data_IF_054598373654
#
_entry.id   IF_054598373654
#
_cell.length_a   1.000
_cell.length_b   1.000
_cell.length_c   1.000
_cell.angle_alpha   90.00
_cell.angle_beta   90.00
_cell.angle_gamma   90.00
#
_symmetry.space_group_name_H-M   'P 1'
#
loop_
_entity.id
_entity.type
_entity.pdbx_description
1 polymer ?
#
# COMPACT_ATOMS: atom_id res chain seq x y z
N UNK A 1 26.96 18.78 40.40
CA UNK A 1 27.70 19.54 39.68
C UNK A 1 28.02 21.19 40.06
N UNK A 2 29.15 21.01 40.94
CA UNK A 2 29.38 22.17 41.46
C UNK A 2 30.60 21.59 42.61
N UNK A 3 32.00 21.02 41.65
CA UNK A 3 33.23 21.01 42.70
C UNK A 3 33.94 20.52 41.38
N UNK A 4 34.37 22.21 41.02
CA UNK A 4 35.76 22.25 40.59
C UNK A 4 35.85 23.88 40.11
N UNK A 5 36.90 24.25 40.68
CA UNK A 5 37.46 25.79 41.28
C UNK A 5 37.86 26.55 39.49
N UNK A 6 36.52 25.78 38.76
CA UNK A 6 35.90 26.68 37.36
C UNK A 6 34.76 27.55 37.11
N UNK A 7 35.02 28.82 36.89
CA UNK A 7 33.79 29.89 36.80
C UNK A 7 32.90 28.51 35.98
N UNK A 8 31.42 28.71 36.54
CA UNK A 8 30.30 28.13 36.03
C UNK A 8 30.03 28.70 34.86
N UNK A 9 30.20 29.87 34.39
CA UNK A 9 29.83 31.15 33.01
C UNK A 9 31.11 30.40 32.52
N UNK A 10 31.95 30.45 32.23
CA UNK A 10 32.97 29.79 31.44
C UNK A 10 32.84 28.31 30.82
N UNK A 11 32.30 27.32 31.87
CA UNK A 11 31.52 26.19 31.45
C UNK A 11 30.47 26.36 30.49
N UNK A 12 29.62 26.77 30.84
CA UNK A 12 28.90 26.84 30.17
C UNK A 12 28.52 27.57 28.39
N UNK A 13 29.54 28.54 28.79
CA UNK A 13 29.93 29.57 27.39
C UNK A 13 30.28 28.21 26.62
N UNK A 14 31.57 27.74 27.20
CA UNK A 14 32.35 25.96 26.55
C UNK A 14 31.51 25.43 25.44
N UNK A 15 30.20 25.18 26.85
CA UNK A 15 29.49 23.91 26.33
C UNK A 15 28.19 24.24 25.13
N UNK A 16 28.32 25.65 25.36
CA UNK A 16 27.17 26.23 24.20
C UNK A 16 27.92 26.47 22.61
N UNK A 17 29.25 27.05 22.46
CA UNK A 17 29.72 27.03 21.56
C UNK A 17 29.92 25.63 21.16
N UNK A 18 30.20 24.45 21.98
CA UNK A 18 30.60 23.03 21.33
C UNK A 18 28.88 22.65 20.79
N UNK A 19 28.07 22.81 21.35
CA UNK A 19 26.82 22.48 20.84
C UNK A 19 26.12 23.11 19.81
N UNK A 20 26.89 24.72 19.63
CA UNK A 20 26.63 25.58 18.57
C UNK A 20 27.91 25.28 17.03
N UNK A 21 28.34 24.71 17.70
CA UNK A 21 29.39 23.87 16.48
C UNK A 21 28.84 23.43 16.15
N UNK A 22 28.20 22.02 16.61
CA UNK A 22 27.11 21.01 16.08
C UNK A 22 26.26 21.09 15.66
N UNK A 23 25.69 21.87 15.34
CA UNK A 23 24.74 22.15 15.18
C UNK A 23 24.96 23.02 13.66
N UNK A 24 25.92 24.32 13.54
CA UNK A 24 26.27 24.47 12.46
C UNK A 24 26.90 23.48 11.40
N UNK A 25 27.36 22.52 11.95
CA UNK A 25 27.90 21.50 11.51
C UNK A 25 26.58 20.44 10.37
N UNK A 26 25.81 20.24 11.60
CA UNK A 26 24.56 19.70 10.88
C UNK A 26 23.57 20.31 9.84
N UNK A 27 23.63 21.77 9.91
CA UNK A 27 23.19 22.95 9.21
C UNK A 27 23.70 23.01 7.79
N UNK A 28 24.94 22.52 7.65
CA UNK A 28 25.97 22.78 6.42
C UNK A 28 25.47 21.40 5.83
N UNK A 29 25.61 20.32 6.73
CA UNK A 29 25.13 19.07 5.45
C UNK A 29 24.01 18.51 5.74
N UNK A 30 22.81 19.38 6.24
CA UNK A 30 21.24 19.45 5.95
C UNK A 30 21.06 20.18 4.24
N UNK A 31 21.99 21.45 4.21
CA UNK A 31 21.94 21.98 3.00
C UNK A 31 22.51 22.12 1.92
N UNK A 32 23.81 21.38 2.19
CA UNK A 32 24.37 20.29 0.76
C UNK A 32 23.77 19.04 0.67
N UNK A 33 22.75 18.45 1.44
CA UNK A 33 21.86 17.44 1.10
C UNK A 33 21.04 17.71 0.48
N UNK A 34 20.19 19.12 0.75
CA UNK A 34 18.84 19.52 -0.14
C UNK A 34 19.68 20.06 -1.35
N UNK A 35 20.64 20.40 -1.67
CA UNK A 35 21.11 20.92 -2.65
C UNK A 35 21.74 19.74 -4.02
N UNK A 36 21.72 18.53 -3.14
CA UNK A 36 22.60 17.79 -3.48
C UNK A 36 21.05 16.58 -4.43
N UNK A 37 19.93 17.12 -4.20
CA UNK A 37 18.53 15.76 -3.71
C UNK A 37 17.87 16.62 -4.36
N UNK A 38 18.14 17.82 -4.18
CA UNK A 38 16.66 18.98 -5.32
C UNK A 38 16.51 18.18 -6.53
N UNK A 39 15.90 17.85 -7.31
CA UNK A 39 14.99 16.86 -8.23
C UNK A 39 14.01 18.59 -8.72
N UNK A 40 14.76 19.14 -10.02
CA UNK A 40 13.91 20.59 -10.04
C UNK A 40 12.90 19.40 -11.48
N UNK A 41 11.83 18.51 -10.76
CA UNK A 41 10.59 18.07 -11.75
C UNK A 41 9.93 19.00 -12.80
N UNK A 42 10.18 18.94 -13.65
CA UNK A 42 9.40 19.45 -14.83
C UNK A 42 7.80 19.60 -14.78
N UNK A 43 6.65 20.48 -14.69
CA UNK A 43 5.27 20.23 -14.39
C UNK A 43 4.63 19.00 -14.78
N UNK A 44 4.99 18.46 -16.18
CA UNK A 44 5.02 17.27 -16.74
C UNK A 44 5.40 16.11 -16.11
N UNK A 45 6.12 15.96 -15.50
CA UNK A 45 7.37 15.17 -14.06
C UNK A 45 6.40 14.83 -12.94
N UNK A 46 5.69 16.11 -12.50
CA UNK A 46 5.88 16.08 -11.23
C UNK A 46 3.42 15.12 -11.54
N UNK A 47 2.84 15.47 -13.04
CA UNK A 47 1.56 14.84 -13.03
C UNK A 47 2.12 13.05 -13.65
N UNK A 48 3.29 12.91 -14.07
CA UNK A 48 3.63 11.72 -14.07
C UNK A 48 3.72 10.56 -13.02
N UNK A 49 4.43 11.24 -11.76
CA UNK A 49 4.75 10.68 -10.45
C UNK A 49 3.37 10.84 -9.85
N UNK A 50 2.45 11.13 -10.13
CA UNK A 50 1.24 11.77 -9.32
C UNK A 50 0.51 10.71 -9.72
N UNK A 51 0.23 10.61 -10.90
CA UNK A 51 -0.61 9.46 -11.58
C UNK A 51 0.33 7.88 -11.19
N UNK A 52 2.17 7.99 -11.56
CA UNK A 52 2.26 6.57 -11.01
C UNK A 52 1.93 6.47 -9.37
N UNK A 53 1.77 7.73 -8.65
CA UNK A 53 1.83 7.13 -6.64
C UNK A 53 0.11 6.73 -7.08
N UNK A 54 -0.58 6.93 -7.17
CA UNK A 54 -2.48 6.87 -7.86
C UNK A 54 -2.25 5.45 -8.05
N UNK A 55 -1.73 5.47 -9.13
CA UNK A 55 -2.22 3.55 -9.99
C UNK A 55 -1.56 2.77 -9.03
N UNK A 56 -0.22 2.71 -7.94
CA UNK A 56 0.14 2.36 -7.18
C UNK A 56 -0.76 1.84 -5.89
N UNK A 57 -1.67 2.90 -5.49
CA UNK A 57 -2.66 2.60 -3.98
C UNK A 57 -3.49 2.15 -4.95
N UNK A 58 -4.18 2.31 -5.97
CA UNK A 58 -5.56 1.57 -6.69
C UNK A 58 -4.88 -0.06 -7.07
N UNK A 59 -3.54 -0.39 -6.89
CA UNK A 59 -2.84 -1.70 -6.97
C UNK A 59 -3.23 -2.76 -5.92
N UNK A 60 -3.42 -1.93 -4.72
CA UNK A 60 -3.92 -2.84 -3.20
C UNK A 60 -4.98 -3.61 -3.67
N UNK A 61 -4.73 -4.34 -4.31
CA UNK A 61 -5.88 -5.58 -4.40
C UNK A 61 -5.22 -7.21 -3.62
N UNK A 62 -6.47 -7.69 -3.35
CA UNK A 62 -6.62 -8.68 -2.23
C UNK A 62 -5.86 -8.47 -0.99
N UNK A 63 -6.99 -7.85 -0.25
CA UNK A 63 -6.39 -6.94 1.44
C UNK A 63 -6.99 -8.24 1.92
N UNK A 64 -6.00 -8.99 2.76
CA UNK A 64 -6.73 -10.24 3.62
C UNK A 64 -6.75 -9.91 5.11
N UNK A 65 -7.72 -10.12 5.66
CA UNK A 65 -7.85 -9.78 7.00
C UNK A 65 -8.39 -10.67 7.85
N UNK A 66 -7.18 -11.10 8.75
CA UNK A 66 -7.76 -12.40 9.75
C UNK A 66 -7.85 -11.68 11.58
N UNK A 67 -9.05 -12.21 11.71
CA UNK A 67 -9.73 -12.07 13.22
C UNK A 67 -10.48 -13.31 13.70
N UNK A 68 -10.14 -13.13 15.47
CA UNK A 68 -10.48 -14.36 16.26
C UNK A 68 -12.41 -14.18 15.86
N UNK A 69 -12.97 -14.89 15.98
CA UNK A 69 -14.09 -15.42 16.15
C UNK A 69 -15.05 -14.93 17.38
N UNK A 70 -15.86 -14.94 17.97
CA UNK A 70 -16.76 -15.04 18.71
C UNK A 70 -16.92 -16.11 19.61
N UNK A 71 -16.08 -17.16 19.20
CA UNK A 71 -15.75 -19.07 19.20
C UNK A 71 -14.40 -19.39 19.48
N UNK A 72 -13.68 -18.32 19.06
CA UNK A 72 -12.22 -18.33 19.29
C UNK A 72 -11.94 -18.82 18.13
N UNK A 73 -12.01 -19.32 16.94
CA UNK A 73 -11.52 -19.90 16.05
C UNK A 73 -11.26 -18.50 15.02
N UNK A 74 -10.04 -19.10 14.40
CA UNK A 74 -9.65 -17.72 13.81
C UNK A 74 -10.29 -17.95 11.98
N UNK A 75 -10.85 -16.67 12.06
CA UNK A 75 -11.45 -16.49 10.34
C UNK A 75 -10.29 -15.96 9.47
N UNK A 76 -10.34 -16.21 7.74
CA UNK A 76 -10.20 -15.13 7.92
C UNK A 76 -10.86 -14.55 6.12
N UNK A 77 -10.99 -13.60 6.31
CA UNK A 77 -11.76 -13.04 5.41
C UNK A 77 -10.83 -11.74 3.78
N UNK A 78 -11.47 -12.33 2.98
CA UNK A 78 -11.12 -11.76 1.97
C UNK A 78 -12.36 -10.45 1.66
N UNK A 79 -11.29 -8.98 1.69
CA UNK A 79 -11.93 -7.68 1.38
C UNK A 79 -12.65 -7.60 0.12
N UNK A 80 -13.90 -7.88 0.03
CA UNK A 80 -14.90 -8.35 -1.47
C UNK A 80 -14.78 -6.87 -2.19
N UNK A 81 -14.41 -5.78 -1.81
CA UNK A 81 -14.11 -4.76 -2.21
C UNK A 81 -12.77 -4.21 -3.00
N UNK A 82 -11.26 -5.08 -2.46
CA UNK A 82 -10.25 -4.63 -3.08
C UNK A 82 -9.97 -6.04 -3.92
N UNK A 83 -10.91 -7.18 -4.19
CA UNK A 83 -10.90 -8.28 -5.31
C UNK A 83 -11.35 -7.46 -6.26
N UNK A 84 -10.00 -7.04 -7.57
CA UNK A 84 -10.36 -7.07 -8.63
C UNK A 84 -10.71 -8.11 -9.50
N UNK A 85 -12.23 -8.34 -9.97
CA UNK A 85 -12.30 -9.35 -11.21
C UNK A 85 -11.32 -9.63 -12.18
N UNK A 86 -10.06 -10.60 -11.39
CA UNK A 86 -9.21 -11.18 -12.41
C UNK A 86 -9.85 -11.95 -14.27
N UNK A 87 -9.76 -10.67 -15.16
CA UNK A 87 -10.01 -10.85 -16.59
C UNK A 87 -11.15 -11.66 -17.62
N UNK A 88 -11.26 -11.23 -18.68
CA UNK A 88 -11.81 -11.76 -19.32
C UNK A 88 -13.11 -11.85 -19.39
N UNK A 89 -13.73 -11.26 -20.35
CA UNK A 89 -14.92 -11.16 -21.96
C UNK A 89 -16.28 -12.11 -20.78
N UNK A 90 -17.53 -11.48 -20.38
CA UNK A 90 -18.74 -11.54 -20.26
C UNK A 90 -18.77 -13.12 -21.38
N UNK A 91 -19.15 -13.80 -20.34
CA UNK A 91 -19.70 -15.50 -20.50
C UNK A 91 -19.93 -16.42 -19.77
N UNK A 92 -18.45 -16.11 -18.95
CA UNK A 92 -17.69 -17.58 -17.90
C UNK A 92 -18.93 -17.28 -16.91
N UNK A 93 -19.29 -16.03 -16.25
CA UNK A 93 -20.09 -15.90 -14.56
C UNK A 93 -21.65 -16.81 -14.79
N UNK A 94 -22.43 -16.24 -15.86
CA UNK A 94 -23.44 -17.19 -16.22
C UNK A 94 -23.61 -18.41 -16.44
N UNK A 95 -22.49 -19.30 -16.57
CA UNK A 95 -22.25 -20.83 -16.12
C UNK A 95 -21.55 -20.64 -14.98
N UNK A 96 -20.72 -20.01 -14.28
CA UNK A 96 -20.38 -20.20 -12.95
C UNK A 96 -20.73 -20.65 -11.75
N UNK A 97 -22.14 -20.00 -11.75
CA UNK A 97 -23.10 -20.76 -10.49
C UNK A 97 -24.51 -22.02 -10.53
N UNK A 98 -24.00 -22.40 -12.17
CA UNK A 98 -25.45 -22.99 -12.54
C UNK A 98 -25.14 -24.63 -12.47
N UNK A 99 -25.91 -24.89 -11.29
CA UNK A 99 -25.60 -26.74 -11.31
C UNK A 99 -25.59 -27.35 -12.40
N UNK A 100 -25.07 -28.37 -12.47
CA UNK A 100 -25.12 -29.38 -13.13
C UNK A 100 -26.61 -30.35 -13.70
N UNK A 101 -27.66 -30.31 -12.86
CA UNK A 101 -28.85 -30.47 -13.04
C UNK A 101 -30.15 -29.09 -13.44
N UNK A 102 -29.37 -27.94 -13.49
CA UNK A 102 -30.76 -26.72 -13.16
C UNK A 102 -30.35 -26.43 -15.01
N UNK A 103 -31.87 -25.87 -15.53
CA UNK A 103 -31.90 -25.33 -16.36
C UNK A 103 -30.67 -24.15 -17.21
N UNK A 104 -30.10 -24.81 -18.10
CA UNK A 104 -29.13 -24.35 -19.54
C UNK A 104 -29.55 -22.81 -19.52
N UNK A 105 -28.76 -22.04 -19.21
CA UNK A 105 -28.88 -20.11 -19.08
C UNK A 105 -28.70 -19.80 -20.65
N UNK A 106 -28.41 -20.73 -21.87
CA UNK A 106 -28.29 -20.99 -23.30
C UNK A 106 -29.86 -20.56 -23.61
N UNK A 107 -31.06 -20.86 -23.01
CA UNK A 107 -32.05 -20.80 -23.49
C UNK A 107 -32.50 -22.27 -24.03
N UNK A 108 -31.65 -23.00 -24.43
CA UNK A 108 -32.18 -24.39 -24.78
C UNK A 108 -33.26 -25.44 -24.11
N UNK A 109 -33.54 -24.76 -23.09
CA UNK A 109 -34.87 -25.77 -22.30
C UNK A 109 -34.33 -26.80 -21.73
N UNK A 110 -33.33 -27.51 -21.90
CA UNK A 110 -31.94 -28.73 -21.52
C UNK A 110 -31.64 -29.02 -20.18
N UNK A 111 -31.41 -29.52 -19.33
CA UNK A 111 -30.49 -29.38 -18.31
C UNK A 111 -28.72 -29.27 -18.99
N UNK A 112 -28.21 -28.23 -17.75
CA UNK A 112 -26.96 -28.03 -18.35
C UNK A 112 -26.10 -29.26 -18.39
N UNK A 113 -26.14 -30.36 -18.08
CA UNK A 113 -25.75 -31.62 -18.33
C UNK A 113 -25.71 -32.88 -19.25
N UNK A 114 -26.89 -31.62 -20.32
CA UNK A 114 -27.44 -32.23 -21.49
C UNK A 114 -26.81 -31.30 -22.34
N UNK A 115 -26.01 -30.39 -22.35
CA UNK A 115 -26.28 -29.62 -23.49
C UNK A 115 -25.31 -29.01 -22.86
N UNK A 116 -24.30 -27.77 -22.15
CA UNK A 116 -23.38 -26.90 -22.55
C UNK A 116 -22.15 -27.90 -21.58
N UNK A 117 -22.74 -28.95 -20.46
CA UNK A 117 -22.10 -29.27 -19.09
C UNK A 117 -21.84 -30.71 -19.95
N UNK A 118 -22.28 -30.87 -21.08
CA UNK A 118 -21.79 -32.32 -21.51
C UNK A 118 -20.61 -33.03 -21.28
N UNK A 119 -19.96 -33.37 -20.62
CA UNK A 119 -18.58 -34.17 -20.70
C UNK A 119 -18.54 -35.54 -21.70
N UNK A 120 -17.86 -35.53 -22.36
CA UNK A 120 -17.60 -36.39 -23.69
C UNK A 120 -17.27 -37.71 -23.13
#
# INVERSE_FOLDING_TARGET
RGYAQKQPKQEYKREAFELFGQLLDSVKNEVTKLLMTVKVQSGEQLEQAAEDLESRAERIANVTYTAPTETGDVETMVDQSTTRPAGGVGLGEQYARVGRNDPCPCGSGKKYKQCHGKLA
#
